data_IF_020231890297
#
_entry.id   IF_020231890297
#
_cell.length_a   1.000
_cell.length_b   1.000
_cell.length_c   1.000
_cell.angle_alpha   90.00
_cell.angle_beta   90.00
_cell.angle_gamma   90.00
#
_symmetry.space_group_name_H-M   'P 1'
#
loop_
_entity.id
_entity.type
_entity.pdbx_description
1 polymer ?
#
# COMPACT_ATOMS: atom_id res chain seq x y z
N UNK A 1 11.37 -33.95 -4.63
CA UNK A 1 11.32 -32.31 -5.03
C UNK A 1 12.77 -31.89 -5.91
N UNK A 2 13.09 -31.03 -7.07
CA UNK A 2 14.04 -30.63 -7.80
C UNK A 2 14.33 -29.40 -7.05
N UNK A 3 15.66 -29.13 -6.95
CA UNK A 3 15.99 -27.91 -6.50
C UNK A 3 15.46 -26.62 -7.59
N UNK A 4 15.22 -25.62 -7.41
CA UNK A 4 14.42 -24.58 -8.26
C UNK A 4 15.28 -23.12 -8.35
N UNK A 5 16.14 -23.07 -6.95
CA UNK A 5 16.95 -21.34 -6.59
C UNK A 5 17.46 -21.43 -5.13
N UNK A 6 18.07 -20.68 -5.00
CA UNK A 6 18.79 -20.70 -3.69
C UNK A 6 19.09 -19.00 -3.07
N UNK A 7 18.40 -18.56 -2.05
CA UNK A 7 18.18 -17.47 -1.47
C UNK A 7 19.45 -16.62 -0.96
N UNK A 8 20.00 -15.64 -0.95
CA UNK A 8 20.92 -14.98 0.26
C UNK A 8 20.17 -13.90 0.99
N UNK A 9 21.10 -13.53 2.09
CA UNK A 9 20.86 -12.43 2.94
C UNK A 9 19.89 -11.15 2.09
N UNK A 10 18.17 -10.48 2.63
CA UNK A 10 17.95 -9.82 2.16
C UNK A 10 17.03 -10.28 0.73
N UNK A 11 17.03 -11.28 0.71
CA UNK A 11 15.56 -11.95 -0.10
C UNK A 11 14.54 -12.52 0.78
N UNK A 12 13.30 -12.31 0.35
CA UNK A 12 12.00 -12.87 0.54
C UNK A 12 11.34 -14.04 -0.36
N UNK A 13 11.12 -14.84 0.63
CA UNK A 13 9.85 -15.82 -0.08
C UNK A 13 8.38 -16.13 0.86
N UNK A 14 7.63 -16.43 -0.23
CA UNK A 14 6.05 -17.06 0.33
C UNK A 14 5.40 -15.49 0.69
N UNK A 15 5.88 -14.43 -0.36
CA UNK A 15 5.46 -13.43 -0.53
C UNK A 15 3.68 -13.31 -0.90
N UNK A 16 3.47 -14.38 -1.73
CA UNK A 16 2.15 -14.93 -2.00
C UNK A 16 1.63 -15.05 -1.25
N UNK A 17 1.97 -15.80 0.05
CA UNK A 17 0.83 -16.09 0.55
C UNK A 17 0.42 -14.62 1.81
N UNK A 18 0.84 -13.50 1.62
CA UNK A 18 0.16 -12.55 1.23
C UNK A 18 -0.87 -12.19 1.16
N UNK A 19 -0.46 -12.18 -0.41
CA UNK A 19 -2.12 -11.59 -1.63
C UNK A 19 -3.36 -12.84 -1.59
N UNK A 20 -2.78 -13.95 -1.60
CA UNK A 20 -3.56 -15.39 -2.03
C UNK A 20 -3.63 -16.19 -0.99
N UNK A 21 -4.61 -16.72 -0.93
CA UNK A 21 -5.33 -17.92 -0.21
C UNK A 21 -4.51 -19.60 -0.97
N UNK A 22 -3.23 -19.49 -1.19
CA UNK A 22 -3.09 -20.79 -2.01
C UNK A 22 -1.79 -21.43 -1.76
N UNK A 23 -1.55 -22.78 -2.00
CA UNK A 23 -0.64 -23.81 -1.41
C UNK A 23 0.55 -23.04 -1.88
N UNK A 24 2.11 -23.49 -0.94
CA UNK A 24 3.09 -23.07 -1.14
C UNK A 24 3.59 -24.01 -1.96
N UNK A 25 3.94 -22.52 -3.08
CA UNK A 25 4.37 -23.35 -4.38
C UNK A 25 6.51 -23.91 -4.81
N UNK A 26 6.55 -23.79 -3.55
CA UNK A 26 8.17 -24.46 -2.87
C UNK A 26 8.40 -24.80 -1.81
N UNK A 27 8.94 -26.26 -1.09
CA UNK A 27 9.47 -25.80 -0.41
C UNK A 27 10.93 -25.35 0.45
N UNK A 28 11.31 -24.32 1.58
CA UNK A 28 11.86 -23.62 1.71
C UNK A 28 12.89 -24.73 2.98
N UNK A 29 14.24 -24.71 2.60
CA UNK A 29 14.76 -25.19 3.79
C UNK A 29 16.69 -24.79 3.90
N UNK A 30 16.68 -24.53 5.02
CA UNK A 30 18.04 -23.65 5.46
C UNK A 30 18.92 -24.99 5.25
N UNK A 31 20.30 -23.94 4.87
CA UNK A 31 21.11 -24.42 4.27
C UNK A 31 22.73 -23.99 5.43
N UNK A 32 22.21 -23.05 5.96
CA UNK A 32 23.10 -22.86 7.27
C UNK A 32 21.97 -22.26 8.15
N UNK A 33 22.62 -21.53 9.66
CA UNK A 33 22.07 -20.97 10.61
C UNK A 33 21.06 -19.83 9.84
N UNK A 34 20.54 -19.47 10.01
CA UNK A 34 19.74 -18.29 9.48
C UNK A 34 18.74 -17.68 10.63
N UNK A 35 18.67 -16.07 10.29
CA UNK A 35 17.54 -15.83 11.22
C UNK A 35 16.56 -14.92 10.12
N UNK A 36 15.35 -15.06 10.32
CA UNK A 36 14.09 -14.41 9.10
C UNK A 36 13.35 -13.37 10.09
N UNK A 37 13.08 -12.50 9.51
CA UNK A 37 12.01 -11.79 9.36
C UNK A 37 10.40 -12.66 9.31
N UNK A 38 9.74 -12.29 9.98
CA UNK A 38 8.34 -12.98 9.37
C UNK A 38 6.98 -11.91 9.95
N UNK A 39 6.41 -12.02 8.65
CA UNK A 39 5.22 -11.30 9.39
C UNK A 39 3.80 -11.92 8.37
N UNK A 40 3.05 -12.57 9.49
CA UNK A 40 1.77 -12.93 9.15
C UNK A 40 0.73 -12.47 8.25
N UNK A 41 -0.22 -13.16 7.28
CA UNK A 41 -0.95 -12.49 6.16
C UNK A 41 -2.21 -11.50 7.30
N UNK A 42 -2.22 -11.65 9.02
CA UNK A 42 -3.64 -11.21 9.03
C UNK A 42 -3.04 -9.66 9.46
N UNK A 43 -1.66 -9.70 10.05
CA UNK A 43 -0.88 -8.42 10.21
C UNK A 43 -0.51 -7.83 9.12
N UNK A 44 -0.49 -8.17 7.93
CA UNK A 44 -0.04 -7.44 6.78
C UNK A 44 -0.79 -6.85 6.22
N UNK A 45 -2.15 -7.75 6.35
CA UNK A 45 -3.33 -6.85 5.61
C UNK A 45 -3.94 -5.84 6.61
N UNK A 46 -3.93 -6.02 7.88
CA UNK A 46 -4.66 -4.65 8.75
C UNK A 46 -4.12 -3.99 8.76
N UNK A 47 -2.67 -3.83 8.54
CA UNK A 47 -1.56 -2.95 8.28
C UNK A 47 -1.65 -2.16 7.36
N UNK A 48 -2.29 -2.46 5.72
CA UNK A 48 -2.36 -1.66 5.26
C UNK A 48 -3.85 -1.43 4.92
N UNK A 49 -4.65 -1.99 5.58
CA UNK A 49 -5.99 -1.62 5.48
C UNK A 49 -5.87 -0.28 6.57
N UNK A 50 -5.20 -0.24 7.92
CA UNK A 50 -5.14 1.10 8.63
C UNK A 50 -4.72 1.99 8.21
N UNK A 51 -4.01 1.86 7.07
CA UNK A 51 -2.83 3.11 6.43
C UNK A 51 -4.07 3.69 5.51
N UNK A 52 -4.96 2.57 4.81
CA UNK A 52 -6.01 3.11 3.73
C UNK A 52 -6.97 4.10 3.93
N UNK A 53 -7.03 3.46 5.70
CA UNK A 53 -8.57 4.02 6.05
C UNK A 53 -7.98 5.73 6.76
N UNK A 54 -6.69 5.60 7.07
CA UNK A 54 -5.85 6.84 7.70
C UNK A 54 -6.03 7.63 6.16
N UNK A 55 -5.27 7.25 5.59
CA UNK A 55 -5.13 8.57 4.48
C UNK A 55 -6.53 9.02 3.62
N UNK A 56 -7.66 8.05 3.79
CA UNK A 56 -9.41 8.13 3.35
C UNK A 56 -9.51 9.11 4.12
N UNK A 57 -9.29 8.67 5.36
CA UNK A 57 -10.29 9.82 6.99
C UNK A 57 -9.43 11.40 6.42
N UNK A 58 -8.23 11.02 6.36
CA UNK A 58 -7.60 12.33 6.42
C UNK A 58 -7.72 13.31 4.94
N UNK A 59 -8.11 13.10 3.64
CA UNK A 59 -8.69 13.49 2.59
C UNK A 59 -9.92 13.99 2.85
N UNK A 60 -10.60 13.02 3.54
CA UNK A 60 -12.37 13.37 3.77
C UNK A 60 -12.73 14.40 4.36
N UNK A 61 -11.74 14.41 5.68
CA UNK A 61 -11.65 16.00 6.81
C UNK A 61 -11.29 17.12 5.76
N UNK A 62 -10.16 17.32 5.07
CA UNK A 62 -9.88 17.84 3.46
C UNK A 62 -11.23 18.42 2.88
N UNK A 63 -11.52 17.54 2.49
CA UNK A 63 -12.92 17.94 1.37
C UNK A 63 -14.05 18.06 1.74
N UNK A 64 -14.05 18.24 3.45
CA UNK A 64 -15.15 18.61 4.46
C UNK A 64 -15.08 20.38 4.23
N UNK A 65 -13.75 20.44 4.06
CA UNK A 65 -13.31 22.32 4.50
C UNK A 65 -13.27 22.84 3.17
N UNK A 66 -13.45 22.69 1.77
CA UNK A 66 -13.65 22.55 0.37
C UNK A 66 -15.18 23.38 -0.28
N UNK A 67 -15.01 24.39 0.06
CA UNK A 67 -16.25 25.65 -0.29
C UNK A 67 -17.29 24.67 -1.19
N UNK A 68 -16.44 24.50 -2.39
CA UNK A 68 -16.93 24.04 -3.81
C UNK A 68 -17.74 22.93 -3.79
N UNK A 69 -17.13 22.27 -2.81
CA UNK A 69 -17.59 20.62 -2.50
C UNK A 69 -18.24 19.98 -1.42
N UNK A 70 -19.13 21.50 -0.91
CA UNK A 70 -19.87 21.58 0.68
C UNK A 70 -21.35 20.66 0.07
N UNK A 71 -21.78 20.87 -0.80
CA UNK A 71 -22.92 20.29 -0.96
C UNK A 71 -23.14 18.70 -1.59
N UNK A 72 -21.36 18.02 -1.43
CA UNK A 72 -21.31 16.55 -1.39
C UNK A 72 -21.85 16.21 -0.07
N UNK A 73 -22.46 14.86 -0.36
CA UNK A 73 -22.79 14.01 0.69
C UNK A 73 -21.68 13.19 1.43
N UNK A 74 -21.78 13.04 2.57
CA UNK A 74 -20.54 12.07 2.94
C UNK A 74 -20.14 10.65 1.95
N UNK A 75 -21.26 9.78 1.44
CA UNK A 75 -20.59 9.35 0.37
C UNK A 75 -19.99 9.96 -0.91
N UNK A 76 -20.38 11.06 -1.68
CA UNK A 76 -19.72 11.13 -2.68
C UNK A 76 -18.32 11.66 -2.35
N UNK A 77 -18.54 12.53 -1.22
CA UNK A 77 -16.85 13.01 -0.22
C UNK A 77 -15.85 11.65 -0.32
N UNK A 78 -16.23 10.23 0.45
CA UNK A 78 -15.30 9.21 0.49
C UNK A 78 -15.31 8.74 -0.59
N UNK A 79 -15.88 8.68 -1.63
CA UNK A 79 -15.70 8.43 -3.26
C UNK A 79 -14.67 9.54 -3.53
N UNK A 80 -14.53 10.45 -3.93
CA UNK A 80 -13.55 11.44 -4.02
C UNK A 80 -12.18 10.78 -3.10
N UNK A 81 -12.08 11.15 -2.15
CA UNK A 81 -11.40 11.59 -1.14
C UNK A 81 -10.73 9.34 -1.56
N UNK A 82 -11.52 8.65 -2.06
CA UNK A 82 -10.91 7.13 -2.26
C UNK A 82 -9.74 7.26 -3.57
N UNK A 83 -10.72 8.63 -4.48
CA UNK A 83 -9.74 8.32 -5.59
C UNK A 83 -8.68 9.24 -5.38
N UNK A 84 -8.46 10.01 -4.88
CA UNK A 84 -7.24 11.26 -4.63
C UNK A 84 -5.76 10.51 -4.87
N UNK A 85 -4.96 11.26 -5.32
CA UNK A 85 -4.07 10.58 -5.13
C UNK A 85 -2.71 11.58 -4.73
N UNK A 86 -1.72 11.46 -3.78
CA UNK A 86 -0.63 12.18 -3.46
C UNK A 86 0.31 11.95 -4.09
N UNK A 87 0.99 13.83 -4.42
CA UNK A 87 1.88 13.78 -5.50
C UNK A 87 2.79 14.82 -4.62
N UNK A 88 4.72 14.13 -4.38
CA UNK A 88 5.26 14.98 -3.80
C UNK A 88 5.76 15.96 -4.67
N UNK A 89 6.78 16.58 -4.84
CA UNK A 89 7.27 18.01 -5.36
C UNK A 89 8.38 18.34 -3.88
N UNK A 90 9.39 18.72 -4.99
CA UNK A 90 10.95 19.02 -4.49
C UNK A 90 10.70 20.57 -4.36
N UNK A 91 11.39 21.55 -3.67
CA UNK A 91 11.63 22.72 -3.73
C UNK A 91 12.04 23.44 -5.09
N UNK A 92 11.24 24.12 -5.42
CA UNK A 92 11.79 24.29 -7.12
C UNK A 92 11.19 23.91 -7.98
N UNK A 93 9.97 22.95 -7.49
CA UNK A 93 9.98 22.14 -8.89
C UNK A 93 8.07 23.01 -9.14
N UNK A 94 8.06 23.32 -10.22
CA UNK A 94 6.21 23.65 -10.43
C UNK A 94 5.09 22.75 -10.67
N UNK A 95 4.05 23.01 -9.34
CA UNK A 95 2.93 21.43 -9.02
C UNK A 95 2.48 21.90 -10.46
N UNK A 96 1.94 23.17 -11.11
CA UNK A 96 0.86 23.21 -12.05
C UNK A 96 1.50 24.73 -13.14
N UNK A 97 1.94 24.53 -13.93
CA UNK A 97 2.21 25.35 -15.10
C UNK A 97 0.86 26.74 -15.63
N UNK A 98 0.56 27.68 -15.81
CA UNK A 98 0.02 28.56 -16.67
C UNK A 98 -0.14 27.80 -18.01
N UNK A 99 -1.42 27.38 -18.55
CA UNK A 99 -1.56 26.98 -20.39
C UNK A 99 -1.76 25.41 -19.85
N UNK A 100 -1.61 25.02 -18.64
CA UNK A 100 -1.43 23.25 -18.62
C UNK A 100 -3.46 23.20 -18.59
N UNK A 101 -4.17 22.27 -19.41
CA UNK A 101 -5.56 21.87 -19.41
C UNK A 101 -6.46 21.94 -18.44
#
# INVERSE_FOLDING_TARGET
>A
GKLVGTLGKGKLFGELALLFNAPRAATVIAKTNALCWVIDRFTFRNVLKDVSEAETKTNTEFLKRVEILKALTQMERKKIAEAMEEKQFNTGDDVVKQGDA
#
